data_IF_599834188803
#
_entry.id   IF_599834188803
#
_cell.length_a   1.000
_cell.length_b   1.000
_cell.length_c   1.000
_cell.angle_alpha   90.00
_cell.angle_beta   90.00
_cell.angle_gamma   90.00
#
_symmetry.space_group_name_H-M   'P 1'
#
loop_
_entity.id
_entity.type
_entity.pdbx_description
1 polymer ?
#
# COMPACT_ATOMS: atom_id res chain seq x y z
N UNK A 1 38.46 52.83 6.95
CA UNK A 1 36.99 52.85 6.43
C UNK A 1 37.25 52.69 5.25
N UNK A 2 36.50 51.53 5.00
CA UNK A 2 36.08 50.72 3.71
C UNK A 2 34.42 49.99 3.72
N UNK A 3 33.28 50.46 3.18
CA UNK A 3 32.31 49.80 3.30
C UNK A 3 32.24 49.08 1.84
N UNK A 4 31.76 48.01 1.55
CA UNK A 4 31.60 47.24 0.36
C UNK A 4 29.82 46.89 0.47
N UNK A 5 29.08 46.69 -0.34
CA UNK A 5 28.06 47.03 -0.55
C UNK A 5 27.34 45.54 -0.46
N UNK A 6 25.86 45.02 0.25
CA UNK A 6 25.71 44.40 0.98
C UNK A 6 24.85 43.25 -0.31
N UNK A 7 25.59 41.81 -0.43
CA UNK A 7 24.48 40.91 -1.45
C UNK A 7 23.76 40.51 -0.49
N UNK A 8 22.25 41.06 -1.76
CA UNK A 8 20.70 40.64 -1.30
C UNK A 8 21.04 38.56 -1.76
N UNK A 9 20.15 37.70 -0.46
CA UNK A 9 20.39 36.83 -0.80
C UNK A 9 18.73 36.55 -1.87
N UNK A 10 18.78 35.53 -2.60
CA UNK A 10 17.92 35.72 -3.52
C UNK A 10 17.21 34.54 -2.84
N UNK A 11 15.84 34.58 -3.00
CA UNK A 11 14.74 33.78 -1.52
C UNK A 11 14.11 32.88 -3.13
N UNK A 12 14.48 31.27 -3.05
CA UNK A 12 13.79 30.26 -4.03
C UNK A 12 12.11 30.34 -4.48
N UNK A 13 11.50 30.93 -5.38
CA UNK A 13 10.10 31.05 -5.66
C UNK A 13 9.70 29.57 -5.10
N UNK A 14 9.15 29.38 -4.37
CA UNK A 14 8.00 28.28 -4.04
C UNK A 14 7.41 27.92 -5.15
N UNK A 15 7.28 26.81 -6.04
CA UNK A 15 6.67 26.25 -6.99
C UNK A 15 5.02 25.73 -6.32
N UNK A 16 3.96 26.25 -6.37
CA UNK A 16 2.74 26.32 -5.70
C UNK A 16 2.30 24.98 -7.09
N UNK A 17 2.59 24.24 -6.10
CA UNK A 17 1.20 22.72 -6.38
C UNK A 17 0.06 22.92 -6.44
N UNK A 18 -0.55 23.56 -7.26
CA UNK A 18 -2.14 23.09 -7.74
C UNK A 18 -2.24 21.26 -7.52
N UNK A 19 -3.35 21.50 -6.33
CA UNK A 19 -3.94 20.33 -6.26
C UNK A 19 -5.16 20.32 -6.97
N UNK A 20 -5.51 19.94 -7.95
CA UNK A 20 -6.98 19.55 -8.64
C UNK A 20 -7.47 18.13 -8.36
N UNK A 21 -8.05 18.00 -7.37
CA UNK A 21 -9.06 16.82 -6.49
C UNK A 21 -9.67 16.96 -7.64
N UNK A 22 -9.78 16.39 -8.89
CA UNK A 22 -11.25 15.66 -9.76
C UNK A 22 -11.27 14.31 -8.80
N UNK A 23 -11.73 14.00 -8.57
CA UNK A 23 -12.33 12.77 -8.27
C UNK A 23 -12.29 11.61 -8.87
N UNK A 24 -11.69 10.56 -8.97
CA UNK A 24 -11.65 9.64 -9.73
C UNK A 24 -12.87 8.71 -10.19
N UNK A 25 -13.42 8.80 -11.56
CA UNK A 25 -14.50 7.58 -11.27
C UNK A 25 -13.93 6.26 -10.99
N UNK A 26 -15.44 6.28 -9.99
CA UNK A 26 -15.25 4.83 -9.37
C UNK A 26 -16.35 4.34 -10.19
N UNK A 27 -15.71 2.41 -10.21
CA UNK A 27 -16.55 1.37 -10.67
C UNK A 27 -17.56 0.82 -9.80
N UNK A 28 -18.29 -0.22 -9.37
CA UNK A 28 -19.14 -0.92 -8.82
C UNK A 28 -18.54 -1.03 -7.90
N UNK A 29 -18.81 -0.82 -6.17
CA UNK A 29 -18.39 -1.14 -5.04
C UNK A 29 -19.35 -2.41 -4.55
N UNK A 30 -18.15 -3.39 -4.22
CA UNK A 30 -19.18 -4.65 -4.01
C UNK A 30 -18.89 -5.19 -2.68
N UNK A 31 -19.27 -5.78 -1.58
CA UNK A 31 -19.57 -5.96 -0.31
C UNK A 31 -20.45 -7.22 -0.14
N UNK A 32 -19.45 -8.43 0.67
CA UNK A 32 -20.34 -9.68 1.16
C UNK A 32 -19.55 -10.29 2.24
N UNK A 33 -20.07 -11.62 1.93
CA UNK A 33 -19.52 -12.65 2.81
C UNK A 33 -18.86 -13.91 1.93
N UNK A 34 -18.04 -14.95 1.81
CA UNK A 34 -17.81 -15.70 1.18
C UNK A 34 -17.07 -17.15 2.05
N UNK A 35 -17.00 -17.49 2.56
CA UNK A 35 -17.06 -19.06 3.72
C UNK A 35 -16.46 -18.70 4.70
N UNK A 36 -17.32 -17.71 5.49
CA UNK A 36 -17.08 -16.71 6.62
C UNK A 36 -15.80 -15.81 6.63
N UNK A 37 -15.59 -15.28 5.08
CA UNK A 37 -14.83 -14.18 5.26
C UNK A 37 -15.69 -12.90 4.96
N UNK A 38 -15.44 -11.80 5.00
CA UNK A 38 -16.37 -10.40 5.01
C UNK A 38 -15.44 -9.76 3.73
N UNK A 39 -16.01 -9.48 2.74
CA UNK A 39 -15.25 -8.43 1.68
C UNK A 39 -15.51 -7.11 1.74
N UNK A 40 -14.66 -6.28 1.11
CA UNK A 40 -15.42 -5.22 0.35
C UNK A 40 -13.99 -4.82 -0.85
N UNK A 41 -15.19 -4.66 -2.01
CA UNK A 41 -13.88 -4.53 -3.07
C UNK A 41 -14.78 -3.48 -4.28
N UNK A 42 -13.95 -3.17 -5.27
CA UNK A 42 -13.92 -2.37 -6.01
C UNK A 42 -12.92 -1.18 -6.86
N UNK A 43 -13.18 -1.21 -7.68
CA UNK A 43 -12.36 -0.73 -9.05
C UNK A 43 -12.23 1.22 -8.88
N UNK A 44 -11.30 1.87 -9.20
CA UNK A 44 -11.44 3.27 -10.57
C UNK A 44 -10.37 3.28 -11.65
N UNK A 45 -10.53 4.48 -12.10
CA UNK A 45 -10.37 4.46 -13.57
C UNK A 45 -9.21 5.93 -13.68
N UNK A 46 -8.92 6.34 -12.38
CA UNK A 46 -7.85 7.25 -12.40
C UNK A 46 -7.17 7.55 -13.43
N UNK A 47 -6.18 6.31 -14.05
CA UNK A 47 -5.16 6.19 -14.29
C UNK A 47 -5.77 5.09 -15.92
N UNK A 48 -6.91 5.64 -16.53
CA UNK A 48 -7.11 5.10 -17.49
C UNK A 48 -6.86 5.48 -18.79
N UNK A 49 -6.60 7.10 -18.53
CA UNK A 49 -5.51 8.19 -19.21
C UNK A 49 -4.43 7.35 -19.72
N UNK A 50 -3.87 6.51 -18.96
CA UNK A 50 -2.44 5.61 -18.97
C UNK A 50 -2.67 4.24 -19.70
N UNK A 51 -3.50 4.05 -19.30
CA UNK A 51 -4.30 2.65 -20.10
C UNK A 51 -4.43 1.71 -18.96
N UNK A 52 -4.10 2.47 -17.67
CA UNK A 52 -4.27 1.44 -16.33
C UNK A 52 -5.70 1.63 -15.46
N UNK A 53 -6.21 0.26 -15.18
CA UNK A 53 -7.24 0.03 -14.01
C UNK A 53 -6.66 -0.05 -12.65
N UNK A 54 -7.50 0.50 -11.79
CA UNK A 54 -6.82 -0.23 -10.44
C UNK A 54 -8.05 -0.49 -9.73
N UNK A 55 -7.68 -2.06 -9.33
CA UNK A 55 -9.29 -2.66 -8.63
C UNK A 55 -8.55 -2.99 -6.89
N UNK A 56 -9.23 -2.77 -5.90
CA UNK A 56 -8.89 -3.15 -4.92
C UNK A 56 -10.04 -4.19 -4.12
N UNK A 57 -9.34 -5.32 -3.34
CA UNK A 57 -10.14 -6.24 -2.62
C UNK A 57 -9.95 -6.20 -1.27
N UNK A 58 -10.60 -6.18 -0.59
CA UNK A 58 -9.66 -6.07 1.09
C UNK A 58 -11.15 -7.09 2.09
N UNK A 59 -9.93 -8.10 2.47
CA UNK A 59 -11.16 -9.09 3.21
C UNK A 59 -10.09 -8.91 4.72
N UNK A 60 -11.02 -9.81 5.78
CA UNK A 60 -11.44 -9.66 6.44
C UNK A 60 -11.41 -11.42 6.57
N UNK A 61 -10.49 -12.05 7.61
CA UNK A 61 -10.64 -13.58 7.42
C UNK A 61 -11.12 -14.01 8.52
N UNK A 62 -11.30 -14.99 8.96
CA UNK A 62 -12.63 -15.98 10.15
C UNK A 62 -11.33 -15.68 11.23
N UNK A 63 -9.84 -15.50 11.12
CA UNK A 63 -8.52 -15.39 11.92
C UNK A 63 -8.65 -13.93 12.15
N UNK A 64 -9.01 -13.05 11.99
CA UNK A 64 -8.86 -11.40 12.12
C UNK A 64 -7.66 -10.90 11.56
N UNK A 65 -7.59 -11.48 10.24
CA UNK A 65 -6.70 -10.92 9.66
C UNK A 65 -7.12 -10.48 8.51
N UNK A 66 -6.42 -9.31 8.26
CA UNK A 66 -7.03 -8.26 6.82
C UNK A 66 -6.04 -8.66 5.92
N UNK A 67 -6.61 -8.72 4.68
CA UNK A 67 -5.89 -9.30 3.19
C UNK A 67 -6.34 -7.70 2.37
N UNK A 68 -5.38 -7.15 1.81
CA UNK A 68 -5.86 -6.24 0.79
C UNK A 68 -4.90 -6.69 -0.13
N UNK A 69 -5.63 -6.75 -1.36
CA UNK A 69 -5.09 -7.31 -2.64
C UNK A 69 -5.24 -5.51 -3.80
N UNK A 70 -4.36 -5.16 -4.28
CA UNK A 70 -4.41 -4.17 -5.08
C UNK A 70 -4.01 -5.36 -6.69
N UNK A 71 -5.04 -4.55 -7.28
CA UNK A 71 -4.71 -5.50 -8.78
C UNK A 71 -4.39 -4.61 -9.87
N UNK A 72 -3.48 -4.21 -10.82
CA UNK A 72 -3.79 -3.19 -11.48
C UNK A 72 -3.58 -3.91 -13.15
N UNK A 73 -4.61 -3.84 -13.84
CA UNK A 73 -4.40 -4.10 -15.33
C UNK A 73 -4.59 -3.00 -16.58
N UNK A 74 -3.80 -3.27 -17.73
CA UNK A 74 -3.20 -2.33 -18.43
C UNK A 74 -2.34 -3.14 -19.24
N UNK A 75 -1.37 -2.23 -20.27
CA UNK A 75 -0.06 -2.88 -20.96
C UNK A 75 0.68 -2.27 -20.65
N UNK A 76 1.90 -2.72 -20.78
CA UNK A 76 3.32 -1.53 -21.15
C UNK A 76 3.87 -1.74 -19.63
N UNK A 77 4.93 -1.07 -19.59
CA UNK A 77 5.69 -1.29 -18.64
C UNK A 77 5.56 0.38 -17.54
N UNK A 78 5.05 0.41 -16.22
CA UNK A 78 5.15 1.50 -15.42
C UNK A 78 5.49 1.08 -14.30
N UNK A 79 5.13 2.25 -13.68
CA UNK A 79 5.69 2.35 -12.19
C UNK A 79 4.72 2.52 -11.53
N UNK A 80 4.73 1.22 -10.44
CA UNK A 80 3.76 1.46 -9.57
C UNK A 80 3.79 1.57 -7.95
N UNK A 81 3.27 2.42 -7.70
CA UNK A 81 3.27 2.42 -6.15
C UNK A 81 2.22 2.39 -5.16
N UNK A 82 2.41 1.67 -4.27
CA UNK A 82 1.40 1.82 -2.92
C UNK A 82 1.89 2.46 -1.67
N UNK A 83 1.03 2.96 -0.83
CA UNK A 83 1.49 3.71 -0.07
C UNK A 83 0.27 3.12 1.36
N UNK A 84 1.05 2.53 2.23
CA UNK A 84 0.20 2.36 3.24
C UNK A 84 0.55 3.84 4.83
N UNK A 85 -0.16 4.25 4.67
CA UNK A 85 -0.08 5.46 5.62
C UNK A 85 -0.73 4.81 7.31
N UNK A 86 0.23 5.12 8.50
CA UNK A 86 0.09 5.08 9.48
C UNK A 86 -0.57 6.03 10.83
N UNK A 87 -1.21 5.88 11.40
CA UNK A 87 -1.47 6.93 13.03
C UNK A 87 -0.50 6.52 13.30
N UNK A 88 0.08 8.15 13.65
CA UNK A 88 1.08 8.58 14.72
C UNK A 88 1.85 7.72 15.54
N UNK A 89 0.45 6.71 16.25
CA UNK A 89 0.75 6.18 17.75
C UNK A 89 0.89 4.80 17.11
N UNK A 90 1.10 4.32 16.27
CA UNK A 90 1.30 3.11 15.94
C UNK A 90 3.02 2.78 15.11
N UNK A 91 3.39 2.05 15.71
CA UNK A 91 4.79 1.73 16.05
C UNK A 91 5.11 0.82 14.66
N UNK A 92 6.14 0.84 13.87
CA UNK A 92 6.79 -0.07 12.53
C UNK A 92 7.78 -0.17 12.59
N UNK A 93 8.58 -1.39 13.06
CA UNK A 93 9.67 -2.00 12.73
C UNK A 93 9.71 -3.06 11.68
N UNK A 94 10.77 -2.96 11.04
CA UNK A 94 11.05 -4.02 10.13
C UNK A 94 11.97 -5.26 11.06
N UNK A 95 11.38 -6.43 10.42
CA UNK A 95 11.81 -7.25 11.46
C UNK A 95 12.31 -8.82 10.22
N UNK A 96 12.38 -8.46 9.02
CA UNK A 96 13.12 -9.49 8.40
C UNK A 96 14.27 -10.12 8.93
N UNK A 97 14.63 -11.05 9.09
CA UNK A 97 15.90 -11.83 9.14
C UNK A 97 16.41 -12.12 8.27
N UNK A 98 17.84 -11.22 7.64
CA UNK A 98 18.76 -11.37 6.83
C UNK A 98 19.25 -12.47 6.25
N UNK A 99 19.24 -13.25 6.42
CA UNK A 99 19.92 -15.02 6.71
C UNK A 99 18.96 -15.89 5.70
N UNK A 100 17.64 -15.45 5.41
CA UNK A 100 16.37 -16.45 5.01
C UNK A 100 16.36 -16.01 3.59
N UNK A 101 17.13 -15.17 2.89
CA UNK A 101 16.33 -14.50 1.28
C UNK A 101 16.42 -16.04 0.37
N UNK A 102 15.60 -16.37 -0.22
CA UNK A 102 15.37 -17.01 -0.94
C UNK A 102 14.39 -15.99 -2.71
N UNK A 103 15.63 -15.81 -3.55
CA UNK A 103 15.05 -15.66 -4.60
C UNK A 103 13.56 -15.62 -5.29
N UNK A 104 12.59 -14.67 -5.05
CA UNK A 104 11.23 -14.86 -5.89
C UNK A 104 10.22 -15.04 -4.93
N UNK A 105 10.59 -15.17 -3.13
CA UNK A 105 9.47 -14.93 -2.08
C UNK A 105 10.23 -14.09 -1.18
N UNK A 106 10.91 -13.31 -1.27
CA UNK A 106 11.32 -12.25 -0.65
C UNK A 106 9.69 -11.40 0.06
N UNK A 107 8.57 -12.12 1.18
CA UNK A 107 7.85 -11.64 2.18
C UNK A 107 8.33 -10.97 3.23
N UNK A 108 7.90 -9.34 2.72
CA UNK A 108 8.99 -8.37 3.72
C UNK A 108 8.07 -8.31 4.95
N UNK A 109 8.61 -8.43 6.34
CA UNK A 109 7.82 -8.79 7.22
C UNK A 109 7.86 -7.53 8.16
N UNK A 110 7.21 -6.76 8.41
CA UNK A 110 7.41 -5.72 9.49
C UNK A 110 6.51 -5.91 10.96
N UNK A 111 6.43 -5.52 11.47
CA UNK A 111 5.75 -5.72 12.97
C UNK A 111 4.80 -4.13 13.05
N UNK A 112 4.16 -4.56 13.45
CA UNK A 112 3.17 -3.12 14.04
C UNK A 112 2.52 -3.28 15.44
N UNK A 113 2.75 -2.00 16.35
CA UNK A 113 2.42 -2.50 17.34
C UNK A 113 1.48 -0.64 17.68
N UNK A 114 0.23 -1.02 18.16
CA UNK A 114 -1.04 0.06 18.61
C UNK A 114 -1.50 -0.17 20.09
N UNK A 115 -1.19 0.17 21.07
CA UNK A 115 -1.31 0.17 21.95
C UNK A 115 -0.65 -1.96 22.64
N UNK A 116 -1.63 -2.45 23.31
CA UNK A 116 -1.93 -3.49 23.62
C UNK A 116 -1.69 -4.71 22.45
N UNK A 117 -2.01 -4.14 21.27
CA UNK A 117 -2.43 -4.93 19.93
C UNK A 117 -0.77 -4.56 18.72
N UNK A 118 -0.84 -5.81 18.71
CA UNK A 118 0.36 -6.22 18.01
C UNK A 118 0.28 -6.86 16.45
N UNK A 119 0.43 -6.84 15.43
CA UNK A 119 0.26 -7.19 13.74
C UNK A 119 1.83 -7.65 13.07
N UNK A 120 1.50 -8.62 12.47
CA UNK A 120 2.65 -8.44 11.57
C UNK A 120 1.87 -8.10 9.95
N UNK A 121 2.84 -7.23 9.57
CA UNK A 121 2.34 -6.79 7.83
C UNK A 121 2.84 -7.25 7.26
N UNK A 122 2.88 -8.14 6.05
CA UNK A 122 3.70 -9.23 5.17
C UNK A 122 3.15 -8.92 3.58
N UNK A 123 3.87 -8.63 3.00
CA UNK A 123 3.40 -8.42 1.68
C UNK A 123 3.90 -9.87 0.67
N UNK A 124 2.74 -9.61 -0.46
CA UNK A 124 3.00 -10.52 -1.54
C UNK A 124 2.89 -10.13 -2.64
N UNK A 125 3.86 -10.35 -3.60
CA UNK A 125 3.97 -9.33 -4.81
C UNK A 125 5.55 -9.02 -5.22
N UNK A 126 5.64 -8.09 -6.61
CA UNK A 126 6.60 -7.64 -7.12
C UNK A 126 7.63 -6.29 -6.21
N UNK A 127 8.80 -5.90 -6.02
CA UNK A 127 9.03 -4.31 -5.72
C UNK A 127 9.63 -4.61 -4.33
N UNK A 128 9.76 -3.23 -3.88
CA UNK A 128 10.25 -3.06 -2.72
C UNK A 128 9.78 -2.54 -1.69
N UNK A 129 9.32 -2.61 -0.51
CA UNK A 129 8.73 -1.96 0.36
C UNK A 129 9.53 -1.56 1.45
N UNK A 130 9.54 -0.20 1.90
CA UNK A 130 10.70 1.07 2.43
C UNK A 130 9.94 1.77 3.33
N UNK A 131 9.92 1.68 4.17
CA UNK A 131 9.81 2.88 5.71
C UNK A 131 10.16 4.34 4.91
N UNK A 132 9.24 5.22 5.04
CA UNK A 132 9.38 6.86 4.59
C UNK A 132 8.37 7.65 6.01
N UNK A 133 9.11 8.55 5.88
CA UNK A 133 8.95 9.49 6.99
C UNK A 133 7.80 10.11 5.99
N UNK A 134 6.81 10.86 6.76
CA UNK A 134 5.44 11.19 6.14
C UNK A 134 4.82 12.52 7.16
N UNK A 135 3.63 13.07 6.86
CA UNK A 135 3.01 13.53 7.76
C UNK A 135 1.57 13.21 7.68
N UNK A 136 1.13 13.28 8.91
CA UNK A 136 -0.15 13.27 9.26
C UNK A 136 -1.00 14.79 9.63
N UNK A 137 -2.20 15.09 9.06
CA UNK A 137 -2.71 16.21 9.71
C UNK A 137 -4.14 15.87 10.28
N UNK A 138 -4.02 16.29 11.80
CA UNK A 138 -5.42 15.90 12.22
C UNK A 138 -6.48 16.75 12.21
N UNK A 139 -6.06 18.12 11.76
CA UNK A 139 -6.93 19.44 12.27
C UNK A 139 -5.91 20.61 11.64
N UNK A 140 -6.38 21.31 10.89
CA UNK A 140 -5.77 22.75 10.25
C UNK A 140 -4.65 23.28 10.95
N UNK A 141 -3.19 23.76 10.10
CA UNK A 141 -2.50 23.74 11.19
C UNK A 141 -1.37 22.80 11.94
N UNK A 142 -2.27 21.38 12.36
CA UNK A 142 -1.40 20.89 12.94
C UNK A 142 -0.82 19.47 12.27
N UNK A 143 0.72 19.33 12.58
CA UNK A 143 1.22 18.30 11.67
C UNK A 143 2.10 17.55 12.18
N UNK A 144 2.27 15.84 12.27
CA UNK A 144 2.54 15.39 13.45
C UNK A 144 3.52 14.02 12.49
N UNK A 145 4.38 13.80 12.27
CA UNK A 145 5.79 12.64 12.02
C UNK A 145 4.84 11.59 12.11
N UNK A 146 4.74 10.82 10.83
CA UNK A 146 4.46 9.29 10.76
C UNK A 146 4.90 8.79 9.99
N UNK A 147 4.83 7.42 10.10
CA UNK A 147 5.41 6.71 9.19
C UNK A 147 4.71 5.94 8.04
N UNK A 148 5.25 6.30 6.76
CA UNK A 148 4.35 5.10 5.62
C UNK A 148 5.57 4.61 4.88
N UNK A 149 4.86 3.30 4.92
CA UNK A 149 5.12 1.97 4.14
C UNK A 149 5.25 2.44 2.31
N UNK A 150 6.26 2.59 1.51
CA UNK A 150 6.17 3.15 0.39
C UNK A 150 6.69 1.48 -0.54
N UNK A 151 5.67 1.32 -1.26
CA UNK A 151 5.95 0.12 -2.17
C UNK A 151 6.14 0.37 -3.16
N UNK A 152 7.23 -0.04 -3.61
CA UNK A 152 7.57 0.37 -5.29
C UNK A 152 7.73 -0.60 -6.54
N UNK A 153 7.14 -0.90 -7.28
CA UNK A 153 7.80 -1.62 -8.23
C UNK A 153 7.85 -1.16 -9.73
N UNK A 154 8.64 -1.51 -10.76
CA UNK A 154 8.81 -0.98 -11.79
C UNK A 154 8.87 -2.59 -12.81
N UNK A 155 7.90 -2.68 -14.10
CA UNK A 155 7.88 -3.50 -14.64
C UNK A 155 6.50 -3.67 -15.14
N UNK A 156 6.15 -4.67 -16.24
CA UNK A 156 4.84 -4.98 -16.98
C UNK A 156 3.56 -5.05 -16.51
N UNK A 157 2.40 -4.37 -16.66
CA UNK A 157 1.45 -4.76 -16.65
C UNK A 157 0.69 -6.41 -16.78
N UNK A 158 0.04 -7.15 -16.67
CA UNK A 158 -0.65 -6.72 -14.91
C UNK A 158 -0.23 -7.05 -13.85
N UNK A 159 -0.38 -6.37 -12.78
CA UNK A 159 0.89 -6.35 -11.59
C UNK A 159 -0.25 -6.73 -10.03
N UNK A 160 -0.06 -7.92 -9.29
CA UNK A 160 -0.95 -7.33 -7.82
C UNK A 160 0.10 -7.20 -7.17
N UNK A 161 -0.21 -6.62 -6.04
CA UNK A 161 0.57 -5.93 -4.73
C UNK A 161 -0.80 -6.27 -3.99
N UNK A 162 -0.25 -7.27 -2.81
CA UNK A 162 -1.23 -7.85 -2.08
C UNK A 162 0.00 -7.89 -0.28
N UNK A 163 -0.93 -7.07 0.34
CA UNK A 163 -0.17 -7.22 2.15
C UNK A 163 -1.56 -7.88 3.13
N UNK A 164 -0.91 -8.43 3.94
CA UNK A 164 -1.52 -8.92 4.90
C UNK A 164 -1.21 -8.19 6.22
N UNK A 165 -2.06 -7.94 6.89
CA UNK A 165 -2.34 -7.79 8.60
C UNK A 165 -2.49 -8.70 9.15
N UNK A 166 -1.56 -9.05 10.19
CA UNK A 166 -1.93 -10.75 11.03
C UNK A 166 -2.16 -10.38 12.45
N UNK A 167 -2.88 -10.80 13.05
CA UNK A 167 -2.67 -10.84 14.50
C UNK A 167 -1.60 -11.32 15.16
N UNK A 168 -0.92 -10.72 16.27
CA UNK A 168 0.77 -11.23 16.71
C UNK A 168 -0.32 -12.63 17.29
N UNK A 169 0.31 -14.14 17.37
CA UNK A 169 -0.18 -15.08 17.84
C UNK A 169 -0.89 -16.15 16.89
N UNK A 170 -1.38 -15.57 15.89
CA UNK A 170 -2.30 -15.60 14.71
C UNK A 170 -1.24 -16.71 13.42
N UNK A 171 -1.98 -17.30 12.66
CA UNK A 171 -1.10 -17.87 11.54
C UNK A 171 -1.63 -16.92 10.45
N UNK A 172 -0.57 -16.56 9.81
CA UNK A 172 -0.91 -16.26 8.52
C UNK A 172 -1.76 -16.25 7.28
N UNK A 173 -2.60 -15.55 6.71
CA UNK A 173 -3.49 -16.14 5.83
C UNK A 173 -2.60 -17.05 4.51
N UNK A 174 -2.88 -17.84 3.74
CA UNK A 174 -2.15 -18.76 2.82
C UNK A 174 -2.80 -17.88 1.46
N UNK A 175 -1.76 -17.61 0.55
CA UNK A 175 -2.24 -16.61 0.13
C UNK A 175 -1.57 -17.48 -1.43
N UNK A 176 -2.37 -17.61 -2.42
CA UNK A 176 -1.75 -18.24 -4.15
C UNK A 176 -2.17 -17.47 -5.23
N UNK A 177 -1.45 -17.20 -6.26
CA UNK A 177 -2.00 -16.23 -7.16
C UNK A 177 -1.58 -16.96 -8.22
N UNK A 178 -1.99 -17.20 -9.46
CA UNK A 178 -1.73 -17.01 -10.75
C UNK A 178 -1.89 -16.06 -11.78
N UNK A 179 -0.81 -15.78 -12.04
CA UNK A 179 -0.22 -14.73 -13.32
C UNK A 179 -1.62 -14.95 -14.25
N UNK A 180 -2.90 -14.23 -14.91
CA UNK A 180 -3.88 -14.52 -15.54
C UNK A 180 -5.08 -14.72 -15.42
N UNK A 181 -5.13 -15.35 -13.28
CA UNK A 181 -6.44 -15.74 -13.37
C UNK A 181 -7.36 -14.62 -12.78
N UNK A 182 -8.43 -14.96 -12.84
CA UNK A 182 -9.52 -13.31 -12.41
C UNK A 182 -9.64 -13.60 -11.21
N UNK A 183 -9.36 -14.58 -10.26
CA UNK A 183 -9.31 -14.94 -8.78
C UNK A 183 -7.82 -14.83 -7.82
N UNK A 184 -7.75 -14.10 -6.75
CA UNK A 184 -6.88 -14.45 -5.74
C UNK A 184 -7.52 -15.77 -4.61
N UNK A 185 -6.66 -16.73 -4.44
CA UNK A 185 -7.31 -18.02 -3.39
C UNK A 185 -6.54 -17.18 -1.78
N UNK A 186 -7.45 -16.82 -0.95
CA UNK A 186 -7.26 -17.38 0.96
C UNK A 186 -7.68 -17.88 1.14
N UNK A 187 -6.54 -18.69 1.84
CA UNK A 187 -6.46 -20.41 2.69
C UNK A 187 -7.56 -21.12 1.86
N UNK A 188 -7.36 -21.21 0.70
CA UNK A 188 -7.75 -21.99 -0.41
C UNK A 188 -9.70 -21.68 -0.93
N UNK A 189 -9.64 -20.25 -0.24
CA UNK A 189 -11.34 -19.74 -0.45
C UNK A 189 -11.09 -18.57 -2.09
N UNK A 190 -11.54 -19.47 -3.07
CA UNK A 190 -11.04 -18.61 -4.03
C UNK A 190 -11.99 -17.15 -4.12
N UNK A 191 -11.23 -15.78 -4.18
CA UNK A 191 -11.97 -15.04 -4.06
C UNK A 191 -11.93 -13.94 -5.51
N UNK A 192 -12.77 -13.91 -6.43
CA UNK A 192 -13.02 -13.10 -7.92
C UNK A 192 -12.56 -11.90 -7.61
N UNK A 193 -11.91 -11.21 -8.46
CA UNK A 193 -11.35 -10.04 -8.87
C UNK A 193 -12.13 -9.37 -9.54
N UNK A 194 -13.76 -9.91 -10.20
CA UNK A 194 -14.70 -9.24 -10.78
C UNK A 194 -15.99 -9.27 -10.02
#
# INVERSE_FOLDING_TARGET
>A
MSLAPSDAMSVPQQRTTQFASSRPRVGRIDAGEIAGMSFVRGGHYAYQHRGVTHFRMIVLTSRNSWVVIDSLSGKGKHLVESFIHFHPAVRVENVNNPAGRAVGTASERWAMQFDERQYFLTTLGPGELMARESWYAPEFGLRQHRTTLHWSWEGDLPVRLIYTLTPVGERPPVISQCLGQEAVEVDNIPLPLS
#
